data_IF_877414590612
#
_entry.id   IF_877414590612
#
_cell.length_a   1.000
_cell.length_b   1.000
_cell.length_c   1.000
_cell.angle_alpha   90.00
_cell.angle_beta   90.00
_cell.angle_gamma   90.00
#
_symmetry.space_group_name_H-M   'P 1'
#
loop_
_entity.id
_entity.type
_entity.pdbx_description
1 polymer ?
#
# COMPACT_ATOMS: atom_id res chain seq x y z
N UNK A 1 7.11 20.28 -11.13
CA UNK A 1 7.37 20.53 -9.55
C UNK A 1 8.85 21.52 -9.23
N UNK A 2 9.93 20.72 -10.37
CA UNK A 2 11.22 22.32 -10.43
C UNK A 2 10.67 23.16 -10.82
N UNK A 3 10.10 23.08 -12.03
CA UNK A 3 9.44 24.97 -12.82
C UNK A 3 9.25 25.51 -11.87
N UNK A 4 7.86 25.19 -10.88
CA UNK A 4 7.21 25.94 -10.03
C UNK A 4 8.34 26.19 -8.77
N UNK A 5 9.27 25.54 -8.61
CA UNK A 5 10.31 25.77 -7.69
C UNK A 5 10.95 27.14 -7.89
N UNK A 6 11.28 26.90 -9.31
CA UNK A 6 12.51 28.06 -9.72
C UNK A 6 11.26 29.48 -9.94
N UNK A 7 10.36 29.27 -10.18
CA UNK A 7 9.04 30.46 -10.32
C UNK A 7 9.07 30.81 -9.05
N UNK A 8 8.77 30.07 -7.41
CA UNK A 8 9.01 31.06 -6.53
C UNK A 8 10.15 31.23 -5.95
N UNK A 9 11.27 31.69 -6.96
CA UNK A 9 12.71 32.44 -6.53
C UNK A 9 13.50 31.00 -5.61
N UNK A 10 13.56 29.67 -5.65
CA UNK A 10 14.63 28.68 -5.15
C UNK A 10 15.31 29.00 -6.21
N UNK A 11 16.51 29.17 -5.83
CA UNK A 11 17.77 29.31 -6.44
C UNK A 11 17.89 28.28 -7.39
N UNK A 12 18.86 28.35 -8.31
CA UNK A 12 19.42 27.14 -9.63
C UNK A 12 20.35 26.37 -8.63
N UNK A 13 20.17 24.94 -8.87
CA UNK A 13 20.95 23.80 -8.09
C UNK A 13 20.60 23.29 -6.57
N UNK A 14 19.53 24.34 -6.03
CA UNK A 14 18.92 24.08 -4.54
C UNK A 14 18.17 22.58 -4.66
N UNK A 15 17.23 22.49 -5.48
CA UNK A 15 15.98 21.66 -5.78
C UNK A 15 16.46 21.11 -7.63
N UNK A 16 17.07 19.93 -7.40
CA UNK A 16 17.29 19.14 -8.74
C UNK A 16 16.34 17.94 -8.75
N UNK A 17 15.68 17.65 -10.04
CA UNK A 17 15.00 16.47 -10.22
C UNK A 17 15.08 15.50 -11.25
N UNK A 18 15.77 14.52 -10.63
CA UNK A 18 15.92 13.53 -11.58
C UNK A 18 15.30 12.30 -11.69
N UNK A 19 14.73 11.88 -12.60
CA UNK A 19 14.06 10.70 -13.34
C UNK A 19 14.44 9.83 -13.71
N UNK A 20 13.99 8.49 -13.47
CA UNK A 20 14.80 7.08 -13.82
C UNK A 20 13.94 6.17 -13.13
N UNK A 21 14.30 4.68 -13.22
CA UNK A 21 14.36 3.35 -12.99
C UNK A 21 15.35 3.48 -11.35
N UNK A 22 14.98 2.54 -10.49
CA UNK A 22 15.54 2.74 -9.11
C UNK A 22 17.23 2.55 -9.51
N UNK A 23 17.52 1.39 -10.25
CA UNK A 23 18.61 1.08 -10.26
C UNK A 23 19.59 1.89 -11.28
N UNK A 24 18.67 2.94 -12.17
CA UNK A 24 19.65 4.16 -12.87
C UNK A 24 20.23 4.98 -12.38
N UNK A 25 19.46 5.71 -11.47
CA UNK A 25 19.09 6.99 -10.81
C UNK A 25 19.31 6.69 -9.24
N UNK A 26 18.37 5.74 -8.67
CA UNK A 26 18.65 5.54 -7.27
C UNK A 26 20.20 5.51 -6.48
N UNK A 27 20.11 4.02 -7.13
CA UNK A 27 21.48 3.12 -6.95
C UNK A 27 22.63 4.33 -7.10
N UNK A 28 22.76 4.87 -8.24
CA UNK A 28 24.24 5.86 -8.14
C UNK A 28 23.77 6.83 -7.18
N UNK A 29 22.91 7.64 -6.97
CA UNK A 29 22.88 8.49 -5.91
C UNK A 29 23.30 7.79 -4.57
N UNK A 30 22.66 6.71 -4.32
CA UNK A 30 22.77 6.17 -2.88
C UNK A 30 24.19 5.44 -2.77
N UNK A 31 25.19 5.34 -3.44
CA UNK A 31 26.40 5.02 -4.16
C UNK A 31 27.76 5.81 -3.94
N UNK A 32 26.45 7.20 -4.70
CA UNK A 32 27.95 8.78 -4.75
C UNK A 32 28.48 9.10 -3.51
N UNK A 33 29.86 9.62 -3.32
CA UNK A 33 30.26 9.94 -2.50
C UNK A 33 30.05 11.16 -1.77
N UNK A 34 29.73 12.00 -2.44
CA UNK A 34 29.44 13.63 -2.20
C UNK A 34 27.89 13.87 -1.72
N UNK A 35 27.22 12.66 -1.99
CA UNK A 35 25.88 12.57 -1.39
C UNK A 35 25.79 12.58 0.24
N UNK A 36 25.54 13.28 0.82
CA UNK A 36 25.60 13.26 2.70
C UNK A 36 24.73 12.56 3.06
N UNK A 37 23.04 12.31 2.56
CA UNK A 37 22.16 12.00 3.49
C UNK A 37 21.19 11.38 1.64
N UNK A 38 20.66 10.13 2.13
CA UNK A 38 19.28 9.39 1.67
C UNK A 38 18.25 9.27 2.05
N UNK A 39 16.99 9.84 2.02
CA UNK A 39 15.55 9.86 2.34
C UNK A 39 14.99 9.14 1.44
N UNK A 40 14.42 7.79 2.09
CA UNK A 40 13.57 6.74 1.18
C UNK A 40 12.53 6.58 1.63
N UNK A 41 11.10 6.60 0.69
CA UNK A 41 9.96 5.66 0.97
C UNK A 41 10.06 4.76 -0.23
N UNK A 42 9.43 3.60 0.76
CA UNK A 42 9.31 2.37 -0.46
C UNK A 42 8.98 0.95 0.30
N UNK A 43 9.48 0.11 -0.52
CA UNK A 43 9.76 -1.28 -0.05
C UNK A 43 10.87 -1.45 1.01
N UNK A 44 10.56 -2.43 1.93
CA UNK A 44 11.61 -2.85 3.12
C UNK A 44 12.81 -3.32 2.61
N UNK A 45 12.90 -4.33 1.18
CA UNK A 45 13.40 -4.84 0.14
C UNK A 45 14.33 -3.71 -0.25
N UNK A 46 14.08 -2.68 -1.07
CA UNK A 46 14.73 -1.78 -1.08
C UNK A 46 15.47 -1.15 -0.32
N UNK A 47 14.90 -0.43 0.85
CA UNK A 47 15.01 0.12 1.80
C UNK A 47 16.75 -0.97 2.43
N UNK A 48 16.75 -1.47 2.54
CA UNK A 48 17.75 -2.64 2.66
C UNK A 48 18.86 -2.63 1.44
N UNK A 49 18.68 -2.41 0.34
CA UNK A 49 19.49 -2.47 -0.72
C UNK A 49 20.32 -0.69 -0.54
N UNK A 50 19.47 -0.14 -0.28
CA UNK A 50 20.13 1.86 -0.09
C UNK A 50 20.64 1.60 1.48
N UNK A 51 20.49 1.11 2.52
CA UNK A 51 21.40 0.94 3.43
C UNK A 51 22.87 0.47 3.26
N UNK A 52 22.69 -1.22 2.36
CA UNK A 52 23.69 -1.47 1.56
C UNK A 52 24.72 -1.07 1.02
N UNK A 53 23.97 0.13 0.04
CA UNK A 53 24.89 1.36 -0.81
C UNK A 53 25.40 1.88 0.09
N UNK A 54 24.81 2.79 0.89
CA UNK A 54 25.21 3.57 2.15
C UNK A 54 26.77 3.25 2.60
N UNK A 55 26.38 1.87 3.44
CA UNK A 55 27.51 1.09 3.98
C UNK A 55 28.98 1.19 2.71
N UNK A 56 28.46 0.62 1.60
CA UNK A 56 29.41 0.70 0.33
C UNK A 56 30.24 1.68 0.12
N UNK A 57 29.43 2.91 0.35
CA UNK A 57 30.44 4.74 -0.11
C UNK A 57 30.67 5.35 1.07
N UNK A 58 30.19 6.24 1.17
CA UNK A 58 31.19 7.01 2.36
C UNK A 58 29.89 6.86 3.76
N UNK A 59 29.46 6.08 3.77
CA UNK A 59 28.58 5.99 5.59
C UNK A 59 27.62 7.19 5.74
N UNK A 60 27.13 7.42 4.14
CA UNK A 60 26.10 8.26 4.36
C UNK A 60 24.78 8.33 5.22
N UNK A 61 24.04 9.29 5.94
CA UNK A 61 22.90 9.12 6.50
C UNK A 61 21.64 8.61 5.67
N UNK A 62 20.91 7.78 6.39
CA UNK A 62 19.95 6.68 5.65
C UNK A 62 18.60 7.07 6.63
N UNK A 63 17.53 7.83 5.72
CA UNK A 63 16.71 7.43 6.46
C UNK A 63 15.18 6.63 5.70
N UNK A 64 14.25 6.05 6.56
CA UNK A 64 14.15 5.04 6.03
C UNK A 64 12.86 5.40 6.28
N UNK A 65 11.60 5.63 5.33
CA UNK A 65 9.92 5.23 5.26
C UNK A 65 9.86 3.89 4.89
N UNK A 66 8.99 2.71 5.59
CA UNK A 66 9.05 1.40 4.68
C UNK A 66 7.73 1.06 4.79
N UNK A 67 7.41 0.09 4.35
CA UNK A 67 6.13 -0.70 4.51
C UNK A 67 5.86 -1.24 5.53
N UNK A 68 4.23 -1.75 5.96
CA UNK A 68 4.08 -2.23 6.93
C UNK A 68 2.62 -3.19 6.80
N UNK A 69 2.44 -3.95 7.97
CA UNK A 69 1.19 -4.83 8.78
C UNK A 69 0.57 -4.63 9.38
N UNK A 70 0.02 -3.35 9.26
CA UNK A 70 -0.65 -3.04 10.83
C UNK A 70 -1.84 -3.11 10.93
N UNK A 71 -2.46 -4.12 12.17
CA UNK A 71 -3.45 -4.34 13.05
C UNK A 71 -4.61 -3.54 13.58
N UNK A 72 -5.87 -3.85 13.30
CA UNK A 72 -6.71 -3.32 13.57
C UNK A 72 -7.62 -3.95 14.29
N UNK A 73 -8.10 -3.66 15.56
CA UNK A 73 -8.29 -5.09 16.39
C UNK A 73 -10.07 -3.96 16.64
N UNK A 74 -10.91 -4.96 16.79
CA UNK A 74 -12.15 -4.97 17.07
C UNK A 74 -13.00 -5.78 18.08
N UNK A 75 -12.86 -4.92 19.98
CA UNK A 75 -13.34 -6.03 20.64
C UNK A 75 -15.27 -5.61 20.47
N UNK A 76 -15.94 -6.51 21.45
CA UNK A 76 -17.16 -7.16 21.63
C UNK A 76 -17.77 -5.47 22.14
N UNK A 77 -17.11 -4.39 23.01
CA UNK A 77 -17.80 -3.36 23.45
C UNK A 77 -17.74 -2.46 22.47
N UNK A 78 -17.15 -2.84 21.14
CA UNK A 78 -17.10 -1.73 20.36
C UNK A 78 -18.35 -1.08 19.19
N UNK A 79 -18.23 0.05 18.96
CA UNK A 79 -19.38 0.59 17.76
C UNK A 79 -19.23 -0.15 16.55
N UNK A 80 -19.55 -0.73 16.15
CA UNK A 80 -19.11 -1.69 15.04
C UNK A 80 -19.57 -0.96 13.98
N UNK A 81 -20.55 0.01 13.53
CA UNK A 81 -20.41 0.85 12.36
C UNK A 81 -19.07 1.50 12.62
N UNK A 82 -19.12 2.23 13.80
CA UNK A 82 -17.64 3.48 13.60
C UNK A 82 -16.52 3.02 13.54
N UNK A 83 -16.35 1.59 13.60
CA UNK A 83 -15.45 0.70 13.65
C UNK A 83 -15.12 -0.04 12.43
N UNK A 84 -15.91 -0.20 11.72
CA UNK A 84 -16.25 -0.06 10.32
C UNK A 84 -15.65 0.80 9.42
N UNK A 85 -16.19 2.11 9.44
CA UNK A 85 -16.21 3.42 8.61
C UNK A 85 -14.57 3.80 9.19
N UNK A 86 -14.02 3.64 10.26
CA UNK A 86 -12.75 3.82 10.47
C UNK A 86 -12.08 3.09 9.69
N UNK A 87 -12.46 1.73 9.62
CA UNK A 87 -11.26 0.48 8.78
C UNK A 87 -11.22 1.09 7.20
N UNK A 88 -12.73 1.84 6.61
CA UNK A 88 -12.82 2.27 5.41
C UNK A 88 -11.95 3.48 4.75
N UNK A 89 -11.97 4.55 6.08
CA UNK A 89 -11.32 5.64 5.84
C UNK A 89 -9.53 5.11 6.00
N UNK A 90 -9.08 4.05 6.65
CA UNK A 90 -7.51 3.73 6.89
C UNK A 90 -7.48 3.18 6.02
N UNK A 91 -7.99 2.17 5.75
CA UNK A 91 -7.65 0.33 4.70
C UNK A 91 -7.60 1.58 3.00
N UNK A 92 -8.91 1.88 2.75
CA UNK A 92 -9.23 1.93 1.30
C UNK A 92 -8.66 3.33 0.64
N UNK A 93 -7.90 4.07 1.56
CA UNK A 93 -7.03 5.28 1.00
C UNK A 93 -5.78 5.03 0.23
N UNK A 94 -6.27 5.82 -1.17
CA UNK A 94 -5.23 5.99 -2.12
C UNK A 94 -4.73 4.37 -2.81
N UNK A 95 -6.32 4.02 -2.67
CA UNK A 95 -6.70 2.17 -3.14
C UNK A 95 -5.72 1.60 -2.16
N UNK A 96 -5.68 1.42 -0.92
CA UNK A 96 -4.41 0.73 -0.13
C UNK A 96 -3.32 0.45 -0.06
N UNK A 97 -2.90 1.14 -1.13
CA UNK A 97 -1.35 1.59 -1.07
C UNK A 97 -0.51 2.80 -0.14
N UNK A 98 -0.79 2.44 0.96
CA UNK A 98 -0.18 3.50 1.82
C UNK A 98 0.71 2.56 2.92
N UNK A 99 2.22 2.76 3.80
CA UNK A 99 2.61 1.78 4.67
C UNK A 99 1.71 1.80 5.99
N UNK A 100 1.04 2.90 6.12
CA UNK A 100 0.02 2.82 7.69
C UNK A 100 -1.38 2.31 7.39
N UNK A 101 -1.46 1.55 6.36
CA UNK A 101 -2.99 0.74 6.26
C UNK A 101 -3.34 -0.46 7.09
N UNK A 102 -3.74 -0.38 7.58
CA UNK A 102 -4.75 -1.75 8.23
C UNK A 102 -5.05 -2.86 7.34
N UNK A 103 -4.02 -3.92 7.34
CA UNK A 103 -3.61 -4.81 6.26
C UNK A 103 -4.14 -6.26 7.20
N UNK A 104 -4.57 -6.06 8.45
CA UNK A 104 -4.95 -7.74 9.60
C UNK A 104 -6.24 -6.73 10.07
N UNK A 105 -7.04 -7.44 10.63
CA UNK A 105 -8.06 -7.08 11.32
C UNK A 105 -8.80 -8.03 11.79
N UNK A 106 -8.26 -8.19 13.43
CA UNK A 106 -9.09 -8.90 14.19
C UNK A 106 -10.07 -8.73 15.41
N UNK A 107 -11.06 -9.18 14.89
CA UNK A 107 -12.29 -9.24 15.30
C UNK A 107 -12.69 -9.86 16.52
N UNK A 108 -13.52 -9.81 17.64
CA UNK A 108 -13.77 -10.68 18.75
C UNK A 108 -14.65 -11.44 18.08
N UNK A 109 -14.97 -12.42 19.02
CA UNK A 109 -15.02 -13.81 18.25
C UNK A 109 -16.76 -13.79 17.98
N UNK A 110 -17.62 -13.10 19.15
CA UNK A 110 -18.80 -12.45 19.36
C UNK A 110 -19.49 -11.89 18.42
N UNK A 111 -18.42 -10.64 17.81
CA UNK A 111 -19.26 -9.76 17.11
C UNK A 111 -18.60 -9.88 15.25
N UNK A 112 -18.17 -11.15 15.09
CA UNK A 112 -16.72 -11.29 14.23
C UNK A 112 -18.05 -11.27 12.91
N UNK A 113 -19.06 -12.21 12.66
CA UNK A 113 -19.74 -12.17 11.43
C UNK A 113 -20.54 -11.07 11.24
N UNK A 114 -21.61 -9.97 12.40
CA UNK A 114 -21.92 -8.81 12.30
C UNK A 114 -20.82 -8.12 11.72
N UNK A 115 -19.89 -7.72 11.82
CA UNK A 115 -18.91 -6.85 11.81
C UNK A 115 -18.10 -7.37 9.94
N UNK A 116 -17.72 -8.26 9.89
CA UNK A 116 -17.24 -8.89 8.57
C UNK A 116 -18.46 -8.61 7.51
N UNK A 117 -19.81 -8.94 8.02
CA UNK A 117 -20.87 -8.57 6.82
C UNK A 117 -21.17 -6.65 6.79
N UNK A 118 -21.16 -6.10 7.38
CA UNK A 118 -20.74 -4.91 7.68
C UNK A 118 -19.54 -4.23 6.50
N UNK A 119 -18.78 -5.12 7.22
CA UNK A 119 -17.77 -4.39 5.72
C UNK A 119 -17.43 -4.35 5.07
N UNK A 120 -17.91 -6.18 4.51
CA UNK A 120 -17.68 -6.19 3.26
C UNK A 120 -19.36 -5.72 2.44
N UNK A 121 -20.49 -5.38 2.59
CA UNK A 121 -21.23 -4.82 2.18
C UNK A 121 -20.68 -3.44 1.81
N UNK A 122 -20.00 -2.41 2.93
CA UNK A 122 -19.59 -0.83 2.71
C UNK A 122 -18.21 -1.18 1.38
N UNK A 123 -17.15 -2.27 1.23
CA UNK A 123 -16.19 -2.47 0.48
C UNK A 123 -16.72 -2.69 -0.79
N UNK A 124 -18.27 -3.55 -0.82
CA UNK A 124 -18.48 -4.35 -1.93
C UNK A 124 -18.97 -2.39 -2.93
N UNK A 125 -19.57 -1.54 -2.01
CA UNK A 125 -19.92 -0.36 -2.50
C UNK A 125 -19.24 0.82 -2.95
N UNK A 126 -18.19 0.39 -2.77
CA UNK A 126 -17.07 1.27 -3.48
C UNK A 126 -16.61 1.44 -4.90
N UNK A 127 -17.09 2.41 -5.54
CA UNK A 127 -16.94 2.94 -6.79
C UNK A 127 -15.69 2.61 -7.17
N UNK A 128 -14.99 1.98 -8.70
CA UNK A 128 -13.70 1.92 -8.75
C UNK A 128 -13.90 2.08 -10.19
N UNK A 129 -12.94 3.11 -10.56
CA UNK A 129 -12.85 3.61 -11.59
C UNK A 129 -11.38 4.33 -12.03
N UNK A 130 -11.52 5.73 -13.11
CA UNK A 130 -10.07 6.59 -13.35
C UNK A 130 -10.14 7.84 -11.98
N UNK A 131 -9.07 8.09 -12.27
CA UNK A 131 -9.17 9.33 -11.43
C UNK A 131 -9.83 10.69 -11.82
N UNK A 132 -10.22 10.83 -13.02
CA UNK A 132 -10.78 11.80 -13.70
C UNK A 132 -12.50 11.74 -13.85
N UNK A 133 -13.00 10.86 -12.85
CA UNK A 133 -14.19 10.50 -12.73
C UNK A 133 -14.31 11.02 -11.46
N UNK A 134 -14.96 11.86 -11.18
CA UNK A 134 -15.37 12.68 -9.89
C UNK A 134 -16.25 12.09 -8.90
N UNK A 135 -16.57 10.34 -9.71
CA UNK A 135 -17.46 10.05 -8.38
C UNK A 135 -16.65 8.36 -7.99
N UNK A 136 -15.51 8.20 -8.77
CA UNK A 136 -14.65 7.17 -8.57
C UNK A 136 -14.07 7.20 -7.02
N UNK A 137 -13.83 6.52 -6.40
CA UNK A 137 -13.26 6.44 -5.10
C UNK A 137 -11.97 5.53 -4.80
N UNK A 138 -11.84 4.36 -5.79
CA UNK A 138 -10.87 3.46 -5.87
C UNK A 138 -10.34 3.39 -7.44
N UNK A 139 -8.52 4.39 -7.30
CA UNK A 139 -8.17 4.25 -8.68
C UNK A 139 -7.42 2.96 -8.90
N UNK A 140 -7.14 2.72 -10.25
CA UNK A 140 -5.65 1.91 -10.40
C UNK A 140 -4.87 1.69 -9.54
N UNK A 141 -4.27 0.09 -9.69
CA UNK A 141 -3.09 0.30 -8.96
C UNK A 141 -2.10 0.75 -9.59
N UNK A 142 -0.83 1.19 -8.65
CA UNK A 142 0.11 2.31 -9.74
C UNK A 142 0.74 0.94 -11.18
N UNK A 143 0.59 -0.16 -11.05
CA UNK A 143 1.59 -1.11 -12.47
C UNK A 143 0.60 -2.50 -11.87
N UNK A 144 1.26 -3.15 -12.96
CA UNK A 144 0.89 -4.88 -13.43
C UNK A 144 1.75 -5.27 -11.88
N UNK A 145 2.96 -5.01 -11.86
CA UNK A 145 3.12 -6.33 -10.56
C UNK A 145 2.71 -5.53 -9.20
N UNK A 146 1.91 -4.86 -8.72
CA UNK A 146 1.14 -4.70 -7.81
C UNK A 146 -0.13 -5.34 -7.98
N UNK A 147 -0.60 -5.66 -9.09
CA UNK A 147 -2.12 -6.24 -9.62
C UNK A 147 -1.61 -7.68 -9.18
N UNK A 148 -0.38 -8.42 -10.03
CA UNK A 148 0.48 -9.57 -9.86
C UNK A 148 0.03 -9.86 -8.51
N UNK A 149 0.87 -9.08 -7.92
CA UNK A 149 1.06 -9.60 -5.98
C UNK A 149 -0.23 -9.95 -4.96
N UNK A 150 -1.30 -9.10 -5.85
CA UNK A 150 -2.37 -8.78 -4.57
C UNK A 150 -3.00 -10.52 -5.37
N UNK A 151 -3.25 -10.60 -6.53
CA UNK A 151 -3.47 -11.90 -6.81
C UNK A 151 -3.14 -12.94 -6.11
N UNK A 152 -1.82 -13.04 -5.88
CA UNK A 152 -0.95 -13.83 -5.31
C UNK A 152 -1.28 -14.34 -4.49
N UNK A 153 -1.40 -12.78 -3.26
CA UNK A 153 -1.90 -12.78 -2.10
C UNK A 153 -3.29 -13.29 -1.77
N UNK A 154 -4.02 -13.36 -2.82
CA UNK A 154 -6.01 -13.74 -2.86
C UNK A 154 -5.90 -15.27 -3.19
N UNK A 155 -5.19 -15.42 -3.82
CA UNK A 155 -5.03 -16.89 -4.38
C UNK A 155 -4.31 -18.23 -3.32
N UNK A 156 -3.16 -17.44 -2.68
CA UNK A 156 -2.43 -18.11 -1.69
C UNK A 156 -3.50 -18.17 -0.31
N UNK A 157 -4.72 -17.20 -0.02
CA UNK A 157 -5.46 -16.97 1.00
C UNK A 157 -6.43 -17.92 0.67
N UNK A 158 -6.76 -18.15 -0.32
CA UNK A 158 -8.21 -19.05 -0.99
C UNK A 158 -7.44 -20.67 -0.48
N UNK A 159 -6.19 -20.56 -1.12
CA UNK A 159 -5.99 -21.86 -1.69
C UNK A 159 -5.65 -22.78 -0.18
N UNK A 160 -5.59 -21.82 1.19
CA UNK A 160 -5.42 -21.99 2.68
C UNK A 160 -6.34 -22.35 3.19
N UNK A 161 -7.74 -21.81 2.99
CA UNK A 161 -8.49 -22.20 3.39
C UNK A 161 -9.61 -20.67 3.89
N UNK A 162 -9.08 -19.42 3.63
CA UNK A 162 -10.08 -18.54 3.38
C UNK A 162 -10.99 -17.80 2.54
N UNK A 163 -12.26 -17.04 3.05
CA UNK A 163 -12.90 -17.11 2.29
C UNK A 163 -12.68 -15.81 1.83
N UNK A 164 -13.12 -15.43 0.40
CA UNK A 164 -13.63 -14.30 -0.32
C UNK A 164 -15.51 -13.56 -0.08
N UNK A 165 -15.22 -12.51 0.83
CA UNK A 165 -16.62 -12.14 1.33
C UNK A 165 -16.49 -10.88 -0.18
N UNK A 166 -16.01 -10.51 -0.51
CA UNK A 166 -16.03 -9.25 -1.85
C UNK A 166 -14.83 -8.89 -2.36
N UNK A 167 -15.07 -8.69 -3.57
CA UNK A 167 -13.78 -8.67 -4.33
C UNK A 167 -13.31 -9.41 -4.86
N UNK A 168 -11.48 -9.83 -5.02
CA UNK A 168 -10.99 -11.21 -5.24
C UNK A 168 -10.78 -10.95 -6.64
N UNK A 169 -11.28 -10.00 -7.74
CA UNK A 169 -10.79 -10.48 -9.05
C UNK A 169 -10.38 -9.10 -9.58
N UNK A 170 -10.00 -9.18 -10.90
CA UNK A 170 -9.41 -8.39 -11.86
C UNK A 170 -10.15 -7.45 -12.41
N UNK A 171 -10.97 -5.83 -13.17
CA UNK A 171 -11.78 -5.29 -13.23
C UNK A 171 -11.45 -5.31 -14.85
N UNK A 172 -11.17 -6.00 -15.49
CA UNK A 172 -10.66 -5.67 -17.20
C UNK A 172 -11.22 -4.69 -17.63
N UNK A 173 -12.68 -4.44 -17.89
CA UNK A 173 -13.46 -3.56 -18.46
C UNK A 173 -13.03 -2.15 -18.42
N UNK A 174 -11.97 -1.96 -16.93
CA UNK A 174 -11.89 -0.21 -16.90
C UNK A 174 -10.43 -0.52 -17.05
N UNK A 175 -9.59 -1.24 -17.36
CA UNK A 175 -7.99 -1.64 -18.08
C UNK A 175 -7.20 -2.50 -16.93
N UNK A 176 -6.18 -2.79 -17.13
CA UNK A 176 -5.30 -4.25 -16.77
C UNK A 176 -4.65 -3.60 -15.38
N UNK A 177 -4.92 -2.46 -14.69
CA UNK A 177 -4.06 -2.19 -13.14
C UNK A 177 -5.28 -1.86 -12.47
N UNK A 178 -6.79 -2.15 -12.95
CA UNK A 178 -7.78 -2.53 -11.66
C UNK A 178 -8.17 -3.79 -10.89
N UNK A 179 -8.09 -3.87 -9.52
CA UNK A 179 -8.50 -4.86 -9.13
C UNK A 179 -10.14 -4.59 -8.16
N UNK A 180 -10.35 -5.18 -7.98
CA UNK A 180 -11.83 -4.79 -7.13
C UNK A 180 -11.37 -5.22 -5.84
N UNK A 181 -11.59 -4.05 -4.96
CA UNK A 181 -11.22 -3.75 -3.33
C UNK A 181 -12.37 -5.24 -2.73
N UNK A 182 -11.26 -5.82 -1.75
CA UNK A 182 -11.15 -7.25 -1.19
C UNK A 182 -11.20 -7.37 0.53
N UNK A 183 -12.21 -8.00 0.69
CA UNK A 183 -12.23 -8.28 2.25
C UNK A 183 -12.14 -9.75 1.83
N UNK A 184 -11.27 -10.45 2.57
CA UNK A 184 -11.08 -11.83 2.97
C UNK A 184 -11.26 -12.33 4.47
N UNK A 185 -12.07 -13.02 4.97
CA UNK A 185 -12.55 -14.06 6.27
C UNK A 185 -11.42 -15.08 6.74
N UNK A 186 -11.29 -15.63 7.58
CA UNK A 186 -10.25 -16.68 7.82
C UNK A 186 -9.14 -16.89 7.62
N UNK A 187 -8.19 -15.88 7.81
CA UNK A 187 -7.14 -15.56 6.86
C UNK A 187 -5.95 -15.92 8.20
N UNK A 188 -4.92 -16.58 8.43
CA UNK A 188 -3.97 -17.18 9.50
C UNK A 188 -2.71 -16.42 8.92
N UNK A 189 -1.99 -16.75 9.91
CA UNK A 189 -0.18 -16.46 9.78
C UNK A 189 0.57 -17.52 8.78
N UNK A 190 -0.02 -18.23 8.25
CA UNK A 190 0.71 -19.06 6.59
C UNK A 190 0.20 -18.59 5.78
N UNK A 191 -0.63 -17.80 5.80
CA UNK A 191 -0.65 -17.03 4.58
C UNK A 191 -0.29 -15.71 3.98
N UNK A 192 0.42 -15.27 2.62
CA UNK A 192 0.94 -14.58 2.26
C UNK A 192 0.36 -13.30 2.73
N UNK A 193 -0.82 -12.78 2.09
CA UNK A 193 -1.46 -11.65 3.12
C UNK A 193 -1.42 -11.29 3.96
N UNK A 194 -0.86 -12.51 4.71
CA UNK A 194 -1.33 -12.30 6.40
C UNK A 194 0.54 -11.41 7.03
N UNK A 195 1.10 -12.12 6.31
CA UNK A 195 2.49 -11.62 6.38
C UNK A 195 3.30 -10.60 6.06
N UNK A 196 3.12 -10.71 4.62
CA UNK A 196 3.68 -10.00 3.59
C UNK A 196 2.52 -8.41 3.33
N UNK A 197 3.66 -7.65 2.57
CA UNK A 197 2.85 -6.07 2.74
C UNK A 197 1.97 -6.43 1.46
N UNK A 198 1.03 -5.76 1.35
CA UNK A 198 -0.05 -5.75 0.12
C UNK A 198 -0.61 -4.15 -0.17
#
# INVERSE_FOLDING_TARGET
>A
LAALAHEAGIPAGVLNVVTGYGEETGKPLALHPDVDMIAFTGSTEVGKLIMGYAAQSNLKRVALELGGKSPLIVFDDADLDAAADGLMAAKFRNGGQTCVCPNRVFVHRSVFDTFATKLAAKVAALKVGPASDPASQIGPMINDRAVEKIERHVNDAVAKGAKVLTGGQRLPHLGPNYYAPTVLSGADASMACACEET
#
